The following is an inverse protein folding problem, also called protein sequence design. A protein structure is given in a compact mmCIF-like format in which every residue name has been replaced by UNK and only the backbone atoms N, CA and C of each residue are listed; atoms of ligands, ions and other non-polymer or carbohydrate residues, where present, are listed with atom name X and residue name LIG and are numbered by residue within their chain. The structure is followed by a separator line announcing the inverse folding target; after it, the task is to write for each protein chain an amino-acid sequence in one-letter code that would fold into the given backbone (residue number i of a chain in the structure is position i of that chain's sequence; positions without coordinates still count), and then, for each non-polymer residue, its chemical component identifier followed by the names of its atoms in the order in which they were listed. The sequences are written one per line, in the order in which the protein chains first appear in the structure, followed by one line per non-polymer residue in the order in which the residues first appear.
data_IF_505872394420
#
_entry.id   IF_505872394420
#
_cell.length_a   1.000
_cell.length_b   1.000
_cell.length_c   1.000
_cell.angle_alpha   90.00
_cell.angle_beta   90.00
_cell.angle_gamma   90.00
#
_symmetry.space_group_name_H-M   'P 1'
#
loop_
_entity.id
_entity.type
_entity.pdbx_description
1 polymer ?
#
# COMPACT_ATOMS: atom_id res chain seq x y z
N UNK A 1 6.11 -19.39 -21.82
CA UNK A 1 6.55 -18.54 -20.51
C UNK A 1 6.28 -19.05 -19.29
N UNK A 2 5.42 -19.67 -18.66
CA UNK A 2 5.32 -20.13 -17.47
C UNK A 2 6.19 -21.48 -16.96
N UNK A 3 6.49 -22.18 -17.94
CA UNK A 3 7.24 -23.59 -17.79
C UNK A 3 8.77 -23.21 -17.91
N UNK A 4 9.25 -21.81 -18.37
CA UNK A 4 10.27 -21.41 -17.72
C UNK A 4 10.84 -20.75 -16.82
N UNK A 5 10.03 -20.07 -16.05
CA UNK A 5 9.56 -20.21 -14.29
C UNK A 5 9.99 -20.57 -13.56
N UNK A 6 8.73 -22.36 -13.95
CA UNK A 6 8.26 -23.25 -13.21
C UNK A 6 10.04 -24.39 -13.41
N UNK A 7 10.50 -24.14 -14.39
CA UNK A 7 11.62 -24.57 -14.90
C UNK A 7 12.70 -24.43 -13.33
N UNK A 8 13.06 -22.77 -13.27
CA UNK A 8 13.84 -22.33 -12.55
C UNK A 8 13.26 -22.20 -10.93
N UNK A 9 12.22 -22.92 -10.46
CA UNK A 9 11.35 -22.78 -9.14
C UNK A 9 11.12 -21.93 -8.81
N UNK A 10 10.01 -20.53 -9.30
CA UNK A 10 9.26 -19.88 -9.61
C UNK A 10 8.06 -20.18 -9.39
N UNK A 11 7.22 -20.05 -8.47
CA UNK A 11 5.87 -20.19 -8.43
C UNK A 11 5.11 -19.08 -9.31
N UNK A 12 4.50 -19.52 -10.42
CA UNK A 12 4.10 -18.07 -11.43
C UNK A 12 2.10 -18.08 -11.25
N UNK A 13 1.58 -17.41 -10.75
CA UNK A 13 0.02 -17.37 -10.66
C UNK A 13 0.18 -16.12 -11.63
N UNK A 14 -0.93 -16.47 -12.21
CA UNK A 14 -1.51 -16.17 -13.42
C UNK A 14 -2.77 -15.50 -12.85
N UNK A 15 -3.00 -13.69 -13.40
CA UNK A 15 -3.89 -12.89 -12.97
C UNK A 15 -4.80 -12.25 -13.90
N UNK A 16 -6.01 -12.66 -13.75
CA UNK A 16 -7.08 -12.72 -15.21
C UNK A 16 -7.08 -10.73 -15.30
N UNK A 17 -7.23 -10.03 -14.04
CA UNK A 17 -7.29 -8.92 -14.35
C UNK A 17 -5.88 -8.61 -13.72
N UNK A 18 -5.26 -8.26 -14.84
CA UNK A 18 -3.98 -7.40 -14.05
C UNK A 18 -4.17 -5.91 -13.49
N UNK A 19 -4.97 -5.08 -14.53
CA UNK A 19 -5.08 -3.75 -14.24
C UNK A 19 -5.74 -3.47 -13.27
N UNK A 20 -6.42 -4.28 -12.79
CA UNK A 20 -6.66 -3.95 -10.91
C UNK A 20 -6.12 -4.78 -10.07
N UNK A 21 -5.66 -5.50 -10.38
CA UNK A 21 -4.27 -6.10 -9.14
C UNK A 21 -3.13 -4.99 -9.64
N UNK A 22 -2.58 -4.74 -10.69
CA UNK A 22 -1.86 -3.34 -10.23
C UNK A 22 -2.21 -1.62 -9.51
N UNK A 23 -3.18 -1.45 -9.58
CA UNK A 23 -3.76 -0.67 -9.24
C UNK A 23 -4.13 -0.95 -7.78
N UNK A 24 -4.39 -2.10 -7.16
CA UNK A 24 -4.84 -2.08 -5.57
C UNK A 24 -3.01 -2.54 -5.65
N UNK A 25 -2.18 -2.89 -5.89
CA UNK A 25 -0.96 -2.50 -5.21
C UNK A 25 -0.41 -1.17 -5.31
N UNK A 26 -0.55 -0.34 -5.83
CA UNK A 26 -0.69 0.83 -5.74
C UNK A 26 -1.08 1.50 -5.10
N UNK A 27 -2.11 1.35 -4.58
CA UNK A 27 -3.06 1.52 -3.39
C UNK A 27 -2.34 1.44 -1.98
N UNK A 28 -1.99 -0.26 -1.70
CA UNK A 28 -1.06 -0.50 -0.93
C UNK A 28 0.24 0.09 -0.70
N UNK A 29 1.09 0.38 -1.66
CA UNK A 29 1.92 1.33 -1.69
C UNK A 29 1.42 2.72 -1.37
N UNK A 30 0.50 3.55 -1.33
CA UNK A 30 0.28 4.66 -1.18
C UNK A 30 -0.43 4.91 0.16
N UNK A 31 -0.86 4.16 0.67
CA UNK A 31 -1.36 3.73 1.82
C UNK A 31 0.09 3.65 3.23
N UNK A 32 0.98 2.57 2.79
CA UNK A 32 2.33 2.36 3.32
C UNK A 32 3.07 3.15 3.45
N UNK A 33 3.04 4.18 2.40
CA UNK A 33 3.95 5.44 2.20
C UNK A 33 3.20 6.80 3.14
N UNK A 34 2.31 7.02 2.84
CA UNK A 34 1.77 7.91 3.74
C UNK A 34 1.60 8.02 5.36
N UNK A 35 1.46 6.53 5.76
CA UNK A 35 1.48 5.88 7.18
C UNK A 35 3.31 6.22 7.42
N UNK A 36 4.29 5.46 6.83
CA UNK A 36 5.84 6.23 6.88
C UNK A 36 6.25 7.29 7.16
N UNK A 37 5.42 8.15 6.01
CA UNK A 37 5.69 9.95 5.98
C UNK A 37 5.19 10.60 7.48
N UNK A 38 3.81 10.24 8.27
CA UNK A 38 2.95 10.47 9.18
C UNK A 38 3.89 9.91 10.25
N UNK A 39 4.66 9.06 10.36
CA UNK A 39 5.88 8.51 11.54
C UNK A 39 7.14 9.09 11.31
N UNK A 40 7.51 9.63 10.37
CA UNK A 40 8.50 10.72 10.29
C UNK A 40 9.65 9.16 9.90
N UNK A 41 9.45 8.42 9.20
CA UNK A 41 10.18 7.21 8.57
C UNK A 41 9.74 6.01 9.41
N UNK A 42 10.60 4.84 7.97
CA UNK A 42 10.27 3.41 8.14
C UNK A 42 10.47 2.76 9.29
N UNK A 43 11.38 2.99 10.36
CA UNK A 43 11.98 2.38 11.58
C UNK A 43 10.85 2.62 12.84
N UNK A 44 9.95 4.07 12.48
CA UNK A 44 9.22 5.25 13.52
C UNK A 44 8.01 4.05 13.44
N UNK A 45 7.54 4.35 11.64
CA UNK A 45 6.42 3.37 11.68
C UNK A 45 6.30 1.75 12.30
N UNK A 46 7.72 1.47 11.80
CA UNK A 46 6.67 -0.27 12.57
C UNK A 46 6.92 -0.18 13.95
N UNK A 47 7.08 1.05 14.51
CA UNK A 47 6.94 0.74 16.32
C UNK A 47 5.88 1.36 16.07
N UNK A 48 5.06 1.94 15.32
CA UNK A 48 4.12 2.90 15.77
C UNK A 48 2.00 2.17 15.35
N UNK A 49 1.75 2.04 16.31
CA UNK A 49 0.36 1.67 16.19
C UNK A 49 -0.46 2.46 15.46
N UNK A 50 -0.36 3.73 15.89
CA UNK A 50 -1.50 4.62 15.50
C UNK A 50 -0.37 5.29 13.90
N UNK A 51 -0.33 4.72 13.53
CA UNK A 51 0.48 5.14 11.99
C UNK A 51 0.14 3.80 11.45
N UNK A 52 0.53 2.47 11.96
CA UNK A 52 0.00 1.52 10.89
C UNK A 52 -1.93 1.09 10.85
N UNK A 53 -2.10 1.52 12.12
CA UNK A 53 -3.99 1.70 11.87
C UNK A 53 -4.24 2.95 10.65
N UNK A 54 -3.73 4.13 10.54
CA UNK A 54 -3.69 4.85 9.89
C UNK A 54 -3.47 4.29 8.43
N UNK A 55 -2.74 3.59 8.20
CA UNK A 55 -2.41 2.73 6.84
C UNK A 55 -3.45 2.03 6.57
N UNK A 56 -4.22 1.40 7.15
CA UNK A 56 -4.87 0.32 6.87
C UNK A 56 -6.67 1.07 6.68
N UNK A 57 -6.74 1.98 7.71
CA UNK A 57 -7.89 3.18 7.25
C UNK A 57 -8.14 3.69 5.95
N UNK A 58 -6.11 4.35 5.47
CA UNK A 58 -6.27 4.99 4.11
C UNK A 58 -5.94 4.08 3.03
N UNK A 59 -5.42 2.36 3.42
CA UNK A 59 -5.67 1.21 2.36
C UNK A 59 -7.39 1.11 1.76
N UNK A 60 -8.54 1.32 3.06
CA UNK A 60 -9.47 0.47 3.24
C UNK A 60 -10.45 2.18 2.21
N UNK A 61 -10.29 3.44 2.79
CA UNK A 61 -10.62 4.87 1.72
C UNK A 61 -10.28 4.33 1.08
N UNK A 62 -9.08 4.19 0.06
CA UNK A 62 -8.61 4.42 -1.14
C UNK A 62 -8.73 3.34 -1.94
N UNK A 63 -9.72 1.99 -1.21
CA UNK A 63 -10.57 1.14 -2.69
C UNK A 63 -11.56 1.57 -3.66
N UNK A 64 -12.25 2.85 -2.47
CA UNK A 64 -13.07 3.22 -3.24
C UNK A 64 -12.74 3.77 -4.81
N UNK A 65 -11.47 3.85 -4.76
CA UNK A 65 -10.88 4.76 -6.21
C UNK A 65 -10.83 3.70 -6.87
N UNK A 66 -10.36 2.21 -6.55
CA UNK A 66 -10.27 1.37 -7.00
C UNK A 66 -11.69 0.76 -7.93
N UNK A 67 -12.62 0.90 -6.94
CA UNK A 67 -14.20 0.47 -7.83
C UNK A 67 -14.57 1.40 -8.49
N UNK A 68 -14.74 2.86 -8.56
CA UNK A 68 -14.81 4.30 -9.52
C UNK A 68 -14.18 3.81 -10.96
N UNK A 69 -12.78 3.00 -11.08
CA UNK A 69 -12.20 2.64 -12.00
C UNK A 69 -12.78 1.77 -13.13
N UNK A 70 -13.57 0.98 -12.40
CA UNK A 70 -13.95 -0.71 -12.82
C UNK A 70 -13.47 -1.65 -12.26
N UNK A 71 -12.24 -1.79 -11.25
CA UNK A 71 -11.51 -2.95 -10.59
C UNK A 71 -12.51 -3.56 -9.53
N UNK A 72 -12.29 -4.74 -9.87
CA UNK A 72 -13.07 -5.39 -8.72
C UNK A 72 -12.14 -5.75 -7.70
N UNK A 73 -13.27 -5.69 -6.67
CA UNK A 73 -12.87 -6.00 -5.14
C UNK A 73 -11.88 -7.12 -4.92
N UNK A 74 -10.63 -7.27 -5.04
CA UNK A 74 -10.00 -8.50 -4.38
C UNK A 74 -9.86 -8.85 -3.43
N UNK A 75 -9.45 -10.66 -2.79
CA UNK A 75 -9.74 -10.68 -2.12
C UNK A 75 -8.33 -10.47 -0.64
N UNK A 76 -7.58 -9.51 -1.59
CA UNK A 76 -6.33 -9.00 -0.55
C UNK A 76 -7.26 -7.66 0.25
N UNK A 77 -8.00 -6.72 -0.61
CA UNK A 77 -8.88 -5.63 -0.24
C UNK A 77 -10.01 -6.21 0.91
N UNK A 78 -10.23 -7.25 0.13
CA UNK A 78 -11.64 -7.63 1.33
C UNK A 78 -11.11 -8.01 3.22
N UNK A 79 -9.70 -8.38 3.09
CA UNK A 79 -8.96 -8.17 4.39
C UNK A 79 -8.88 -6.86 5.26
N UNK A 80 -8.40 -5.74 4.46
CA UNK A 80 -8.96 -4.37 4.95
C UNK A 80 -9.91 -4.17 5.17
N UNK A 81 -11.44 -4.75 5.04
CA UNK A 81 -12.69 -4.11 5.47
C UNK A 81 -13.04 -5.29 6.29
N UNK A 82 -13.08 -6.55 6.25
CA UNK A 82 -13.63 -7.07 7.18
C UNK A 82 -13.13 -7.89 8.57
N UNK A 83 -11.80 -7.74 8.40
CA UNK A 83 -10.76 -7.87 9.68
C UNK A 83 -10.95 -6.45 10.46
N UNK A 84 -11.15 -6.26 12.26
CA UNK A 84 -10.79 -5.32 12.68
C UNK A 84 -9.81 -4.72 12.35
N UNK A 85 -8.96 -3.15 11.92
CA UNK A 85 -8.50 -2.49 11.98
C UNK A 85 -7.05 -2.43 12.52
N UNK A 86 -7.30 -3.06 14.28
CA UNK A 86 -5.88 -3.21 14.79
C UNK A 86 -5.45 -4.73 14.67
N UNK A 87 -6.26 -5.77 14.32
CA UNK A 87 -5.85 -6.81 13.71
C UNK A 87 -4.65 -6.74 12.63
N UNK A 88 -5.40 -6.16 11.38
CA UNK A 88 -4.65 -5.65 10.09
C UNK A 88 -3.22 -5.37 10.52
N UNK A 89 -3.71 -3.69 11.07
CA UNK A 89 -2.32 -3.02 11.38
C UNK A 89 -1.18 -3.94 12.07
N UNK A 90 -1.76 -5.06 12.97
CA UNK A 90 -0.56 -5.89 14.20
C UNK A 90 -0.11 -6.67 12.76
N UNK A 91 -0.49 -7.30 12.44
CA UNK A 91 -0.40 -7.86 11.51
C UNK A 91 1.01 -7.14 10.29
N UNK A 92 0.44 -6.31 9.89
CA UNK A 92 0.99 -5.40 9.24
C UNK A 92 2.45 -4.85 9.97
N UNK A 93 2.58 -4.53 10.88
CA UNK A 93 3.85 -4.34 11.75
C UNK A 93 4.96 -5.63 11.90
N UNK A 94 3.70 -6.59 12.15
CA UNK A 94 4.97 -8.16 12.08
C UNK A 94 5.35 -8.25 11.02
N UNK A 95 4.17 -8.05 10.22
CA UNK A 95 5.41 -8.24 8.65
C UNK A 95 6.41 -7.93 7.90
N UNK A 96 6.16 -6.36 8.83
CA UNK A 96 6.83 -5.22 7.83
C UNK A 96 8.57 -4.75 9.31
N UNK A 97 7.98 -5.21 10.62
CA UNK A 97 9.07 -4.89 11.26
C UNK A 97 10.08 -6.02 12.11
N UNK A 98 9.29 -7.55 11.49
CA UNK A 98 10.33 -8.78 12.21
C UNK A 98 11.18 -8.84 11.22
N UNK A 99 12.30 -9.89 11.66
CA UNK A 99 13.21 -10.41 11.00
C UNK A 99 13.10 -11.53 9.95
N UNK A 100 12.40 -11.21 9.14
CA UNK A 100 11.90 -12.11 7.77
C UNK A 100 12.41 -11.29 6.48
N UNK A 101 11.97 -12.04 5.54
CA UNK A 101 12.13 -11.12 3.62
C UNK A 101 11.24 -10.13 3.35
N UNK A 102 10.58 -9.83 3.96
CA UNK A 102 9.63 -8.67 3.94
C UNK A 102 10.11 -7.36 4.07
N UNK A 103 10.42 -7.66 5.25
CA UNK A 103 10.99 -6.70 6.36
C UNK A 103 12.38 -6.39 5.85
N UNK A 104 13.41 -7.15 5.48
CA UNK A 104 14.52 -6.82 5.17
C UNK A 104 14.49 -6.44 3.66
N UNK A 105 13.78 -6.56 2.58
CA UNK A 105 13.49 -6.07 1.08
C UNK A 105 13.01 -4.40 1.49
N UNK A 106 12.20 -4.25 2.02
CA UNK A 106 11.35 -3.02 2.51
C UNK A 106 12.70 -2.28 3.01
N UNK A 107 14.00 -2.47 3.68
CA UNK A 107 14.85 -1.52 4.50
C UNK A 107 15.76 -1.45 3.60
N UNK A 108 15.65 -2.67 2.16
CA UNK A 108 16.79 -2.14 1.35
C UNK A 108 15.80 -1.12 0.29
N UNK A 109 14.62 -1.33 0.00
CA UNK A 109 13.96 -0.28 -1.19
C UNK A 109 13.84 0.67 -0.75
N UNK A 110 13.26 1.26 0.81
CA UNK A 110 13.72 2.52 1.65
C UNK A 110 15.20 3.51 1.48
N UNK A 111 15.62 2.25 1.49
CA UNK A 111 17.26 2.70 1.74
C UNK A 111 17.84 3.22 0.05
N UNK A 112 17.18 2.93 -0.56
CA UNK A 112 17.55 3.57 -2.27
C UNK A 112 16.76 4.18 -2.43
N UNK A 113 16.90 4.87 -3.67
CA UNK A 113 15.95 5.74 -4.86
C UNK A 113 15.12 5.68 -4.34
N UNK A 114 14.25 4.62 -4.64
CA UNK A 114 12.28 4.54 -3.98
C UNK A 114 12.31 4.91 -2.98
N UNK A 115 12.99 5.13 -1.81
CA UNK A 115 12.74 5.69 -0.60
C UNK A 115 12.99 7.30 -0.32
N UNK A 116 13.38 8.14 -1.46
CA UNK A 116 13.58 9.40 -1.52
C UNK A 116 12.44 10.11 -1.38
N UNK A 117 12.12 11.42 -0.69
CA UNK A 117 10.80 12.16 -0.60
C UNK A 117 10.03 11.98 -2.18
N UNK A 118 10.84 12.74 -2.92
CA UNK A 118 9.71 12.35 -4.20
C UNK A 118 9.10 11.03 -4.51
N UNK A 119 9.82 9.85 -4.43
CA UNK A 119 9.65 8.99 -4.98
C UNK A 119 8.54 8.32 -3.54
N UNK A 120 8.49 8.41 -2.33
CA UNK A 120 7.70 8.42 -1.27
C UNK A 120 6.33 9.25 -0.84
N UNK A 121 6.38 9.89 -1.72
CA UNK A 121 5.03 10.90 -1.99
C UNK A 121 4.61 10.55 -3.48
N UNK A 122 4.98 10.07 -4.23
CA UNK A 122 4.52 9.83 -5.59
C UNK A 122 3.21 9.12 -5.45
N UNK A 123 3.21 8.49 -4.56
CA UNK A 123 2.06 7.17 -4.60
C UNK A 123 0.78 7.71 -4.25
N UNK A 124 0.89 8.56 -2.99
CA UNK A 124 -0.40 9.01 -2.52
C UNK A 124 -0.90 9.94 -3.31
N UNK A 125 0.30 10.88 -3.56
CA UNK A 125 -0.30 12.46 -4.73
C UNK A 125 -1.10 11.63 -5.84
N UNK A 126 -0.55 10.41 -6.75
CA UNK A 126 -1.69 9.75 -7.59
C UNK A 126 -2.66 9.70 -7.41
N UNK A 127 -2.62 8.72 -6.68
CA UNK A 127 -4.28 8.77 -5.67
C UNK A 127 -5.13 9.55 -5.70
N UNK A 128 -4.60 11.00 -4.60
CA UNK A 128 -5.32 11.77 -4.83
C UNK A 128 -5.73 12.63 -5.91
N UNK A 129 -4.85 12.88 -7.17
CA UNK A 129 -5.22 13.46 -8.57
C UNK A 129 -6.27 12.43 -8.95
N UNK A 130 -6.33 10.88 -8.70
CA UNK A 130 -6.95 10.20 -9.85
C UNK A 130 -8.37 9.89 -9.01
N UNK A 131 -8.58 10.05 -7.71
CA UNK A 131 -10.01 9.85 -6.64
C UNK A 131 -10.72 11.67 -6.86
N UNK A 132 -9.78 13.02 -7.65
CA UNK A 132 -10.42 13.73 -7.73
C UNK A 132 -10.63 14.35 -9.49
N UNK A 133 -9.93 13.28 -10.25
CA UNK A 133 -10.46 13.45 -11.59
C UNK A 133 -11.62 12.14 -11.78
N UNK A 134 -11.81 11.14 -10.26
CA UNK A 134 -13.10 10.12 -9.95
C UNK A 134 -14.34 10.83 -9.58
N UNK A 135 -13.52 11.91 -8.82
CA UNK A 135 -14.91 12.61 -8.05
C UNK A 135 -15.35 11.66 -6.92
N UNK A 136 -13.76 10.83 -6.32
CA UNK A 136 -14.37 9.93 -5.09
C UNK A 136 -13.78 10.63 -3.96
N UNK A 137 -14.57 10.71 -2.96
CA UNK A 137 -14.77 11.51 -2.06
C UNK A 137 -13.08 10.39 -1.09
N UNK A 138 -11.67 11.33 -0.62
CA UNK A 138 -10.74 10.12 0.23
C UNK A 138 -10.40 11.22 1.62
N UNK A 139 -10.83 11.77 2.37
CA UNK A 139 -10.77 12.70 3.25
C UNK A 139 -10.09 12.12 3.67
N UNK A 140 -9.16 11.30 4.37
CA UNK A 140 -7.71 11.62 5.35
C UNK A 140 -6.88 11.11 4.73
N UNK A 141 -6.81 11.05 3.29
CA UNK A 141 -5.33 10.66 2.33
C UNK A 141 -5.79 12.33 1.83
N UNK A 142 -6.43 13.50 1.85
CA UNK A 142 -6.37 14.92 1.62
C UNK A 142 -5.88 15.48 2.87
N UNK A 143 -6.54 14.97 4.07
CA UNK A 143 -6.17 15.54 5.30
C UNK A 143 -4.58 15.35 4.95
N UNK A 144 -3.45 14.51 4.77
CA UNK A 144 -2.25 14.31 4.49
C UNK A 144 -1.69 14.88 3.33
N UNK A 145 -2.60 15.52 2.57
CA UNK A 145 -1.86 16.26 1.11
C UNK A 145 -0.89 17.11 1.59
N UNK A 146 -0.38 17.70 2.50
CA UNK A 146 0.83 18.80 2.78
C UNK A 146 1.95 17.99 2.86
N UNK A 147 1.57 16.98 3.66
CA UNK A 147 3.29 16.00 3.31
C UNK A 147 3.45 15.02 2.27
N UNK A 148 3.00 15.25 1.26
CA UNK A 148 3.74 15.04 -0.11
C UNK A 148 3.62 15.83 -0.67
N UNK A 149 3.61 17.47 -0.55
CA UNK A 149 4.08 18.41 -1.49
C UNK A 149 5.58 18.54 -1.98
#
# INVERSE_FOLDING_TARGET
MRALFDGAGFSVTEVADFRSWLWFHFILDAGLMAGIRTAGGFDAYVRSTTASRLTVELIDEMTAVLEAKGGVRRAGAKAFRTLPTGVVAFGLRRLLGGDNLYGHLMRLVLASAHGSPEMTAMYPRRVLAEARRLGVEVPRLQALEPLFA
#
